data_IF_603720553481
#
_entry.id   IF_603720553481
#
_cell.length_a   1.000
_cell.length_b   1.000
_cell.length_c   1.000
_cell.angle_alpha   90.00
_cell.angle_beta   90.00
_cell.angle_gamma   90.00
#
_symmetry.space_group_name_H-M   'P 1'
#
loop_
_entity.id
_entity.type
_entity.pdbx_description
1 polymer ?
#
# COMPACT_ATOMS: atom_id res chain seq x y z
N UNK A 1 -11.08 15.61 -8.75
CA UNK A 1 -11.76 15.14 -9.94
C UNK A 1 -10.72 13.72 -10.38
N UNK A 2 -11.70 12.66 -10.19
CA UNK A 2 -10.93 11.03 -10.54
C UNK A 2 -10.68 11.08 -11.92
N UNK A 3 -10.13 11.16 -12.72
CA UNK A 3 -10.07 10.93 -14.11
C UNK A 3 -9.91 9.32 -14.77
N UNK A 4 -11.37 9.31 -15.18
CA UNK A 4 -11.83 7.71 -15.82
C UNK A 4 -11.52 7.44 -17.36
N UNK A 5 -9.99 7.50 -17.81
CA UNK A 5 -10.00 7.18 -19.38
C UNK A 5 -8.56 6.24 -19.62
N UNK A 6 -9.31 5.78 -20.66
CA UNK A 6 -8.40 4.46 -21.14
C UNK A 6 -6.99 5.45 -21.81
N UNK A 7 -6.21 5.50 -21.04
CA UNK A 7 -4.59 5.74 -21.32
C UNK A 7 -4.18 4.44 -21.55
N UNK A 8 -4.06 3.73 -22.74
CA UNK A 8 -3.24 2.73 -23.70
C UNK A 8 -1.63 3.35 -23.31
N UNK A 9 -0.92 3.01 -22.00
CA UNK A 9 0.15 2.59 -22.18
C UNK A 9 -0.05 0.96 -22.67
N UNK A 10 0.29 0.66 -23.92
CA UNK A 10 0.34 -0.96 -24.38
C UNK A 10 1.21 -1.15 -23.72
N UNK A 11 1.21 -2.09 -22.03
CA UNK A 11 1.97 -2.85 -21.76
C UNK A 11 1.39 -3.95 -20.86
N UNK A 12 1.76 -5.27 -20.68
CA UNK A 12 1.36 -5.89 -19.98
C UNK A 12 2.27 -5.82 -18.61
N UNK A 13 1.85 -4.94 -17.57
CA UNK A 13 2.55 -4.46 -16.65
C UNK A 13 1.95 -5.79 -15.46
N UNK A 14 3.31 -5.97 -15.04
CA UNK A 14 3.19 -7.55 -14.06
C UNK A 14 3.90 -6.80 -12.74
N UNK A 15 3.27 -6.89 -11.71
CA UNK A 15 3.92 -6.70 -10.64
C UNK A 15 5.57 -6.60 -10.03
N UNK A 16 6.20 -5.99 -10.23
CA UNK A 16 7.43 -6.55 -10.33
C UNK A 16 8.25 -4.63 -10.16
N UNK A 17 9.11 -5.09 -9.06
CA UNK A 17 10.12 -3.69 -9.25
C UNK A 17 10.52 -2.88 -9.85
N UNK A 18 11.19 -3.79 -11.41
CA UNK A 18 11.64 -3.17 -12.68
C UNK A 18 10.41 -2.70 -12.82
N UNK A 19 9.17 -2.85 -13.35
CA UNK A 19 7.95 -2.11 -13.83
C UNK A 19 7.61 -1.17 -13.16
N UNK A 20 7.84 -1.06 -11.74
CA UNK A 20 7.63 0.44 -10.88
C UNK A 20 8.41 1.08 -11.41
N UNK A 21 9.90 0.60 -11.63
CA UNK A 21 10.91 1.76 -11.86
C UNK A 21 10.72 2.20 -13.04
N UNK A 22 10.10 1.94 -13.96
CA UNK A 22 9.49 2.22 -15.65
C UNK A 22 8.36 2.89 -15.40
N UNK A 23 7.54 3.03 -14.51
CA UNK A 23 6.42 3.72 -14.45
C UNK A 23 7.06 5.27 -14.17
N UNK A 24 7.11 5.21 -13.12
CA UNK A 24 7.89 6.76 -12.52
C UNK A 24 9.36 7.21 -13.05
N UNK A 25 9.60 6.26 -14.24
CA UNK A 25 10.27 7.28 -15.25
C UNK A 25 9.72 7.68 -16.64
N UNK A 26 8.83 7.12 -16.82
CA UNK A 26 8.29 7.23 -17.92
C UNK A 26 7.56 8.68 -18.00
N UNK A 27 8.22 9.39 -18.94
CA UNK A 27 7.75 11.07 -18.73
C UNK A 27 6.26 11.41 -19.51
N UNK A 28 5.58 10.81 -20.25
CA UNK A 28 4.22 10.59 -20.86
C UNK A 28 2.80 10.35 -19.14
N UNK A 29 3.57 9.67 -18.63
CA UNK A 29 2.89 8.93 -17.15
C UNK A 29 2.86 10.07 -16.00
N UNK A 30 4.08 10.66 -16.19
CA UNK A 30 4.02 11.58 -15.26
C UNK A 30 3.76 13.00 -15.46
N UNK A 31 4.04 13.61 -17.48
CA UNK A 31 2.92 14.86 -17.85
C UNK A 31 1.47 14.30 -17.35
N UNK A 32 0.91 12.91 -17.55
CA UNK A 32 -0.62 13.28 -17.52
C UNK A 32 -0.43 13.07 -15.97
N UNK A 33 0.00 12.11 -14.59
CA UNK A 33 -0.43 12.82 -13.34
C UNK A 33 -0.36 14.12 -13.18
N UNK A 34 0.82 15.12 -13.93
CA UNK A 34 0.62 16.34 -13.79
C UNK A 34 -0.46 17.23 -14.32
N UNK A 35 -0.70 16.60 -15.18
CA UNK A 35 -1.55 17.22 -16.29
C UNK A 35 -3.19 16.95 -15.12
N UNK A 36 -3.32 15.70 -14.39
CA UNK A 36 -4.62 15.70 -13.67
C UNK A 36 -4.97 15.68 -12.27
N UNK A 37 -3.26 16.62 -11.74
CA UNK A 37 -3.37 16.81 -10.08
C UNK A 37 -3.01 15.66 -9.56
N UNK A 38 -2.75 14.83 -9.97
CA UNK A 38 -3.45 13.09 -9.21
C UNK A 38 -2.20 12.43 -8.33
N UNK A 39 -2.68 12.66 -7.20
CA UNK A 39 -1.55 12.18 -6.16
C UNK A 39 -0.56 11.00 -6.16
N UNK A 40 -1.55 9.79 -6.57
CA UNK A 40 -1.53 8.65 -7.45
C UNK A 40 -1.22 8.23 -8.60
N UNK A 41 -0.36 7.59 -8.92
CA UNK A 41 -0.71 6.45 -10.44
C UNK A 41 -0.86 4.95 -9.92
N UNK A 42 -1.97 4.14 -10.44
CA UNK A 42 -2.35 3.16 -9.84
C UNK A 42 -2.35 2.34 -11.78
N UNK A 43 -1.49 0.99 -11.72
CA UNK A 43 -1.91 0.68 -12.71
C UNK A 43 -2.67 -0.82 -12.48
N UNK A 44 -3.78 -1.29 -13.19
CA UNK A 44 -3.93 -2.71 -12.67
C UNK A 44 -3.50 -3.89 -13.94
N UNK A 45 -2.73 -4.58 -13.35
CA UNK A 45 -1.62 -5.42 -14.10
C UNK A 45 -2.15 -6.59 -13.57
N UNK A 46 -0.98 -7.29 -14.06
CA UNK A 46 -1.19 -9.08 -13.40
C UNK A 46 -0.20 -9.70 -12.72
N UNK A 47 -0.33 -10.20 -12.21
CA UNK A 47 0.49 -11.03 -11.23
C UNK A 47 1.72 -11.42 -11.24
N UNK A 48 2.83 -11.59 -10.59
CA UNK A 48 4.23 -11.80 -11.13
C UNK A 48 4.52 -13.43 -10.22
N UNK A 49 4.44 -13.98 -10.81
CA UNK A 49 4.85 -15.62 -10.41
C UNK A 49 6.36 -16.27 -10.79
N UNK A 50 6.75 -16.30 -9.47
CA UNK A 50 8.50 -16.81 -9.23
C UNK A 50 8.34 -17.96 -8.55
N UNK A 51 9.59 -19.04 -8.72
CA UNK A 51 10.04 -20.02 -7.26
C UNK A 51 9.76 -19.31 -6.14
N UNK A 52 9.91 -18.26 -5.49
CA UNK A 52 9.41 -17.71 -4.10
C UNK A 52 8.10 -18.00 -4.09
N UNK A 53 7.05 -17.49 -4.70
CA UNK A 53 5.44 -17.44 -4.48
C UNK A 53 5.27 -16.51 -6.00
N UNK A 54 3.67 -15.93 -5.06
CA UNK A 54 3.39 -15.06 -6.16
C UNK A 54 3.16 -13.57 -5.55
N UNK A 55 3.67 -12.67 -6.54
CA UNK A 55 3.47 -11.17 -5.85
C UNK A 55 2.16 -10.58 -7.01
N UNK A 56 1.02 -10.49 -6.09
CA UNK A 56 -0.09 -10.14 -6.70
C UNK A 56 -0.49 -8.17 -6.77
N UNK A 57 0.70 -7.61 -5.69
CA UNK A 57 0.77 -6.29 -5.82
C UNK A 57 2.03 -5.99 -5.55
N UNK A 58 2.40 -4.37 -5.54
CA UNK A 58 4.00 -4.02 -5.36
C UNK A 58 3.44 -2.21 -5.66
N UNK A 59 4.01 -1.60 -4.53
CA UNK A 59 3.89 0.09 -4.43
C UNK A 59 5.48 0.24 -3.74
N UNK A 60 5.44 1.62 -4.31
CA UNK A 60 6.79 2.21 -3.89
C UNK A 60 6.03 2.30 -2.50
N UNK A 61 7.23 2.51 -1.60
CA UNK A 61 7.00 2.64 -0.33
C UNK A 61 8.03 3.53 0.22
N UNK A 62 7.25 4.18 1.57
CA UNK A 62 8.12 4.79 2.57
C UNK A 62 8.58 4.57 3.57
N UNK A 63 9.47 4.23 3.83
CA UNK A 63 9.76 3.15 5.41
C UNK A 63 11.43 3.60 6.28
N UNK A 64 10.91 3.29 7.40
CA UNK A 64 12.48 3.68 8.33
C UNK A 64 12.64 5.39 8.53
N UNK A 65 11.57 6.17 8.15
CA UNK A 65 11.86 7.41 8.22
C UNK A 65 11.15 8.08 9.48
N UNK A 66 11.70 7.56 10.70
CA UNK A 66 12.17 7.88 11.99
C UNK A 66 10.72 9.17 12.29
N UNK A 67 9.45 8.42 12.11
CA UNK A 67 8.32 9.44 12.34
C UNK A 67 8.39 10.64 11.92
N UNK A 68 8.99 10.91 10.83
CA UNK A 68 8.85 12.06 9.49
C UNK A 68 8.36 11.82 8.07
N UNK A 69 7.42 12.21 8.19
CA UNK A 69 7.07 12.25 6.65
C UNK A 69 7.73 12.83 5.96
N UNK A 70 8.42 12.27 4.79
CA UNK A 70 9.34 13.47 3.74
C UNK A 70 8.64 14.22 2.96
N UNK A 71 9.71 15.55 2.52
CA UNK A 71 9.09 16.25 2.01
C UNK A 71 8.10 15.52 0.46
N UNK A 72 7.42 15.62 0.03
CA UNK A 72 6.85 15.13 -1.15
C UNK A 72 7.90 15.52 -2.51
N UNK A 73 8.06 16.57 -2.70
CA UNK A 73 9.47 16.51 -3.85
C UNK A 73 10.74 15.84 -3.86
N UNK A 74 10.72 14.80 -2.59
CA UNK A 74 11.91 14.23 -3.02
C UNK A 74 11.16 12.38 -3.13
N UNK A 75 10.22 12.54 -3.09
CA UNK A 75 9.27 10.85 -2.41
C UNK A 75 8.01 11.05 -3.18
N UNK A 76 8.51 11.91 -4.30
CA UNK A 76 6.87 11.86 -5.20
C UNK A 76 6.67 10.55 -6.40
N UNK A 77 7.96 9.96 -6.05
CA UNK A 77 8.18 8.05 -6.96
C UNK A 77 7.59 7.41 -6.64
N UNK A 78 7.82 7.53 -4.53
CA UNK A 78 6.72 6.57 -4.18
C UNK A 78 5.30 6.59 -4.82
N UNK A 79 4.92 7.29 -5.40
CA UNK A 79 3.17 7.65 -5.35
C UNK A 79 2.63 6.71 -6.83
N UNK A 80 3.79 5.62 -6.66
CA UNK A 80 3.23 4.74 -8.16
C UNK A 80 2.91 2.92 -7.16
N UNK A 81 1.96 2.61 -7.71
CA UNK A 81 1.81 1.27 -7.69
C UNK A 81 1.07 0.41 -8.68
N UNK A 82 1.45 -1.28 -8.41
CA UNK A 82 0.79 -1.77 -9.50
C UNK A 82 -0.13 -3.30 -8.76
N UNK A 83 -1.16 -3.13 -9.05
CA UNK A 83 -2.29 -4.14 -8.42
C UNK A 83 -2.43 -5.33 -9.32
N UNK A 84 -2.52 -5.94 -9.63
CA UNK A 84 -2.98 -7.23 -10.07
C UNK A 84 -4.38 -8.02 -10.19
N UNK A 85 -5.02 -8.11 -11.54
CA UNK A 85 -6.35 -8.43 -11.74
C UNK A 85 -6.40 -9.96 -11.67
N UNK A 86 -5.64 -10.30 -11.47
CA UNK A 86 -5.59 -12.00 -11.46
C UNK A 86 -4.99 -12.68 -10.66
N UNK A 87 -4.93 -12.00 -9.13
CA UNK A 87 -4.06 -12.72 -8.35
C UNK A 87 -5.25 -12.48 -6.88
N UNK A 88 -6.17 -13.24 -6.13
CA UNK A 88 -6.27 -13.09 -4.82
C UNK A 88 -7.55 -12.01 -4.49
N UNK A 89 -7.69 -11.05 -3.97
CA UNK A 89 -8.43 -10.73 -4.21
C UNK A 89 -8.06 -8.99 -4.78
N UNK A 90 -8.35 -8.70 -5.51
CA UNK A 90 -7.88 -7.40 -6.35
C UNK A 90 -8.12 -6.15 -5.13
N UNK A 91 -9.48 -5.64 -4.61
CA UNK A 91 -9.65 -4.90 -4.05
C UNK A 91 -8.36 -4.71 -2.54
N UNK A 92 -8.59 -5.58 -2.06
CA UNK A 92 -7.75 -5.68 -1.09
C UNK A 92 -6.40 -5.57 -1.40
N UNK A 93 -6.02 -6.31 -2.56
CA UNK A 93 -4.18 -5.83 -3.25
C UNK A 93 -3.94 -4.55 -3.16
N UNK A 94 -5.30 -3.91 -4.00
CA UNK A 94 -5.48 -2.61 -4.64
C UNK A 94 -5.51 -1.58 -3.15
N UNK A 95 -5.86 -1.92 -1.94
CA UNK A 95 -6.13 -1.52 -0.75
C UNK A 95 -4.60 -1.69 0.09
N UNK A 96 -4.57 -2.31 -0.09
CA UNK A 96 -3.08 -2.66 0.45
C UNK A 96 -1.77 -1.96 -0.28
N UNK A 97 -1.73 -2.00 -1.69
CA UNK A 97 -0.47 -1.51 -2.33
C UNK A 97 -0.83 0.45 -1.95
N UNK A 98 -2.19 0.90 -1.81
CA UNK A 98 -2.17 2.28 -1.52
C UNK A 98 -1.52 2.29 -0.01
N UNK A 99 -1.82 1.61 0.77
CA UNK A 99 -1.20 2.34 2.03
C UNK A 99 0.40 2.07 1.99
N UNK A 100 0.86 1.22 1.32
CA UNK A 100 2.48 1.45 1.09
C UNK A 100 2.63 2.60 0.69
N UNK A 101 2.18 3.42 -0.60
CA UNK A 101 1.91 4.36 -0.80
C UNK A 101 1.95 5.69 -0.18
N UNK A 102 0.69 5.27 1.13
CA UNK A 102 0.73 5.92 2.11
C UNK A 102 1.48 5.67 3.43
N UNK A 103 2.78 4.88 3.05
CA UNK A 103 3.64 5.23 4.64
C UNK A 103 3.60 3.82 5.36
N UNK A 104 2.52 3.04 4.62
CA UNK A 104 2.05 1.56 5.75
C UNK A 104 3.30 0.61 5.45
N UNK A 105 3.64 -0.15 6.73
CA UNK A 105 4.28 -1.01 6.33
C UNK A 105 3.51 -2.57 6.61
N UNK A 106 4.11 -3.60 6.69
CA UNK A 106 3.60 -5.04 6.65
C UNK A 106 3.35 -4.77 8.14
N UNK A 107 2.90 -5.91 8.96
CA UNK A 107 2.77 -6.33 10.12
C UNK A 107 4.57 -6.82 10.70
N UNK A 108 4.29 -6.43 12.23
CA UNK A 108 5.97 -6.93 12.79
C UNK A 108 5.92 -8.40 12.58
N UNK A 109 5.14 -8.91 12.40
CA UNK A 109 5.29 -10.48 12.18
C UNK A 109 6.00 -11.28 10.93
N UNK A 110 6.13 -10.39 9.50
CA UNK A 110 6.61 -10.81 8.45
C UNK A 110 7.99 -9.93 8.25
N UNK A 111 8.41 -8.99 9.53
CA UNK A 111 9.48 -8.80 9.63
C UNK A 111 9.60 -7.28 9.69
N UNK A 112 8.43 -6.46 9.71
CA UNK A 112 8.43 -5.12 9.21
C UNK A 112 9.01 -4.42 10.51
N UNK A 113 10.03 -3.61 9.76
CA UNK A 113 10.53 -2.07 10.96
C UNK A 113 9.69 -1.37 11.34
N UNK A 114 8.60 -1.05 11.03
CA UNK A 114 7.64 -0.10 10.58
C UNK A 114 7.26 0.38 9.27
N UNK A 115 6.27 1.66 8.80
CA UNK A 115 6.14 2.22 7.73
C UNK A 115 6.58 3.77 8.35
N UNK A 116 6.08 5.02 8.00
CA UNK A 116 6.54 6.43 8.29
C UNK A 116 6.72 6.29 9.43
N UNK A 117 5.81 5.83 10.27
CA UNK A 117 5.79 5.51 11.63
C UNK A 117 6.42 4.25 12.15
N UNK A 118 6.84 4.34 12.86
CA UNK A 118 7.08 2.39 13.59
C UNK A 118 5.59 1.73 13.99
N UNK A 119 4.96 2.57 14.25
CA UNK A 119 3.31 1.99 14.25
C UNK A 119 2.30 1.85 13.14
N UNK A 120 3.22 2.49 12.32
CA UNK A 120 2.50 2.43 10.53
C UNK A 120 2.32 0.81 10.15
N UNK A 121 1.77 -0.06 11.12
CA UNK A 121 1.77 -0.98 10.51
C UNK A 121 0.52 -2.25 10.35
N UNK A 122 0.32 -3.22 9.92
CA UNK A 122 -0.79 -4.38 10.18
C UNK A 122 -0.15 -5.35 10.99
N UNK A 123 -1.65 -5.63 11.27
CA UNK A 123 -1.91 -6.06 12.61
C UNK A 123 -3.29 -7.42 12.31
N UNK A 124 -3.03 -8.04 13.23
CA UNK A 124 -3.78 -9.82 13.32
C UNK A 124 -3.72 -10.49 14.08
N UNK A 125 -4.41 -11.58 14.79
CA UNK A 125 -5.00 -12.33 16.03
C UNK A 125 -5.17 -13.48 15.57
N UNK A 126 -4.09 -14.55 16.11
CA UNK A 126 -3.85 -15.78 15.55
C UNK A 126 -5.20 -16.97 15.32
N UNK A 127 -5.14 -17.29 14.75
CA UNK A 127 -6.95 -17.81 14.06
C UNK A 127 -8.58 -17.34 13.91
N UNK A 128 -7.76 -15.91 13.69
CA UNK A 128 -9.25 -15.35 13.81
C UNK A 128 -9.08 -13.87 12.63
N UNK A 129 -8.23 -13.24 12.58
CA UNK A 129 -7.64 -12.30 11.12
C UNK A 129 -6.64 -11.53 11.09
N UNK A 130 -6.80 -10.94 9.71
CA UNK A 130 -5.60 -10.35 9.76
C UNK A 130 -5.97 -8.71 9.19
N UNK A 131 -5.76 -7.80 9.20
CA UNK A 131 -5.77 -6.27 8.80
C UNK A 131 -5.50 -6.22 7.32
N UNK A 132 -5.82 -5.23 6.28
CA UNK A 132 -5.27 -5.05 4.96
C UNK A 132 -3.90 -4.86 5.27
N UNK A 133 -2.80 -4.65 6.02
CA UNK A 133 -1.50 -4.47 5.96
C UNK A 133 -0.58 -5.39 6.36
N UNK A 134 -1.42 -6.97 6.63
CA UNK A 134 -0.89 -8.19 7.31
C UNK A 134 -1.41 -9.01 6.23
N UNK A 135 -0.58 -10.21 6.73
CA UNK A 135 -0.94 -11.64 5.88
C UNK A 135 -1.33 -12.59 6.41
N UNK A 136 -2.83 -12.90 5.68
CA UNK A 136 -3.90 -13.58 6.83
C UNK A 136 -2.60 -14.99 7.24
N UNK A 137 -1.77 -15.51 6.50
CA UNK A 137 -1.22 -16.70 6.50
C UNK A 137 -0.28 -17.08 8.08
N UNK A 138 0.58 -15.72 8.23
CA UNK A 138 1.44 -15.35 9.27
C UNK A 138 0.43 -15.42 10.70
N UNK A 139 -0.78 -15.54 10.53
CA UNK A 139 -1.63 -15.24 11.85
C UNK A 139 -2.79 -16.90 11.98
N UNK A 140 -2.37 -17.74 11.01
CA UNK A 140 -3.08 -18.99 10.84
C UNK A 140 -4.64 -18.84 10.38
N UNK A 141 -5.00 -17.71 9.44
CA UNK A 141 -6.00 -17.47 9.11
C UNK A 141 -6.20 -17.32 7.59
N UNK A 142 -7.49 -17.32 6.74
CA UNK A 142 -8.07 -17.11 5.73
C UNK A 142 -8.50 -15.48 5.48
N UNK A 143 -9.01 -15.29 6.76
CA UNK A 143 -9.79 -13.91 7.29
C UNK A 143 -9.44 -12.65 7.41
N UNK A 144 -8.94 -12.05 6.03
CA UNK A 144 -8.42 -11.00 5.71
C UNK A 144 -9.60 -9.79 5.91
N UNK A 145 -9.31 -8.31 6.82
CA UNK A 145 -10.78 -7.45 7.22
C UNK A 145 -10.15 -6.79 6.15
N UNK A 146 -11.07 -5.71 5.74
CA UNK A 146 -11.15 -4.81 4.93
C UNK A 146 -10.87 -3.43 5.57
N UNK A 147 -10.24 -3.54 6.62
CA UNK A 147 -9.74 -2.16 7.60
C UNK A 147 -8.12 -2.83 8.01
N UNK A 148 -7.93 -1.21 7.69
CA UNK A 148 -6.38 -0.60 8.45
C UNK A 148 -6.56 -0.96 9.89
N UNK A 149 -5.13 -1.40 10.44
CA UNK A 149 -4.77 -1.49 11.82
C UNK A 149 -5.67 -0.31 12.37
N UNK A 150 -6.42 -0.47 13.60
CA UNK A 150 -7.04 0.75 14.27
C UNK A 150 -7.29 0.30 16.03
N UNK A 151 -6.53 1.07 16.75
CA UNK A 151 -6.81 0.47 18.58
C UNK A 151 -8.48 1.04 18.78
N UNK A 152 -8.44 2.07 17.98
CA UNK A 152 -10.04 2.84 18.25
C UNK A 152 -11.08 1.49 17.91
N UNK A 153 -11.29 0.59 16.74
CA UNK A 153 -11.73 -0.11 16.58
C UNK A 153 -11.89 -1.51 16.66
N UNK A 154 -12.97 -2.05 17.35
CA UNK A 154 -13.06 -4.15 17.75
C UNK A 154 -13.85 -4.47 16.85
N UNK A 155 -13.97 -5.81 16.55
CA UNK A 155 -14.44 -6.80 15.61
C UNK A 155 -14.97 -8.04 16.85
N UNK A 156 -16.08 -8.57 16.74
CA UNK A 156 -16.71 -9.12 18.25
C UNK A 156 -15.57 -9.59 19.15
N UNK A 157 -15.44 -8.17 19.94
CA UNK A 157 -14.61 -7.87 20.57
C UNK A 157 -13.19 -8.05 20.91
N UNK A 158 -12.65 -7.99 19.67
CA UNK A 158 -11.37 -8.56 19.65
C UNK A 158 -10.67 -6.85 19.28
N UNK A 159 -10.31 -5.73 19.13
CA UNK A 159 -9.60 -4.64 18.84
C UNK A 159 -8.80 -5.33 17.37
N UNK A 160 -9.19 -4.53 16.67
CA UNK A 160 -8.01 -4.96 15.22
C UNK A 160 -6.70 -4.00 14.71
N UNK A 161 -6.04 -3.89 15.91
CA UNK A 161 -4.89 -3.08 16.31
C UNK A 161 -4.48 -2.26 17.74
N UNK A 162 -3.32 -1.64 18.09
CA UNK A 162 -2.76 -1.53 19.48
C UNK A 162 -2.20 -0.65 19.18
N UNK A 163 -2.43 0.77 20.62
CA UNK A 163 -2.14 2.08 20.62
C UNK A 163 -0.48 1.78 20.69
N UNK A 164 0.25 2.60 19.68
CA UNK A 164 2.11 3.21 19.44
C UNK A 164 2.61 1.49 18.88
N UNK A 165 1.60 0.70 18.41
CA UNK A 165 2.38 -0.31 18.11
C UNK A 165 1.76 -1.06 16.31
N UNK A 166 0.50 -0.76 16.31
CA UNK A 166 0.16 -1.12 15.04
C UNK A 166 -1.17 -0.15 14.60
N UNK A 167 -1.11 0.96 14.05
CA UNK A 167 -2.10 2.37 14.40
C UNK A 167 -2.02 3.08 13.32
N UNK A 168 -1.90 1.78 11.96
CA UNK A 168 -2.05 2.54 10.41
C UNK A 168 -3.39 3.83 10.57
N UNK A 169 -4.65 3.75 10.69
CA UNK A 169 -5.42 4.63 10.98
C UNK A 169 -5.17 5.93 11.19
N UNK A 170 -4.12 5.90 12.62
CA UNK A 170 -3.78 7.15 13.40
C UNK A 170 -2.43 7.51 12.16
N UNK A 171 -1.65 6.74 11.84
CA UNK A 171 -0.45 7.40 10.68
C UNK A 171 -1.15 7.58 9.64
N UNK A 172 -2.08 7.17 8.67
CA UNK A 172 -3.40 7.64 7.90
C UNK A 172 -3.60 8.95 7.94
N UNK A 173 -4.18 9.38 9.17
CA UNK A 173 -4.50 10.77 9.56
C UNK A 173 -3.39 11.96 9.20
N UNK A 174 -2.16 11.51 9.99
CA UNK A 174 -1.10 12.58 9.98
C UNK A 174 -0.22 12.73 8.74
N UNK A 175 -0.73 11.97 7.88
CA UNK A 175 -0.04 11.96 6.32
C UNK A 175 -0.57 12.47 5.44
N UNK A 176 -1.74 12.14 5.57
CA UNK A 176 -3.24 12.91 4.53
C UNK A 176 -3.20 14.53 3.95
N UNK A 177 -2.54 15.24 4.60
CA UNK A 177 -2.06 16.54 4.11
C UNK A 177 -0.91 17.02 3.09
N UNK A 178 -0.23 15.88 3.86
CA UNK A 178 1.29 15.72 2.56
C UNK A 178 0.71 14.74 1.42
N UNK A 179 -0.13 13.53 1.64
CA UNK A 179 -0.36 13.16 0.60
C UNK A 179 -1.24 13.95 -0.40
N UNK A 180 -1.93 14.77 -0.09
CA UNK A 180 -3.04 15.38 -1.09
C UNK A 180 -2.54 16.51 -1.48
N UNK A 181 -1.81 16.89 -1.81
CA UNK A 181 -0.42 17.70 -2.24
C UNK A 181 1.35 17.19 -2.56
N UNK A 182 0.92 15.75 -2.94
CA UNK A 182 1.69 15.38 -4.02
C UNK A 182 1.97 16.06 -4.94
N UNK A 183 0.80 16.43 -5.52
CA UNK A 183 0.77 17.65 -6.87
C UNK A 183 -0.01 18.64 -6.62
#
# INVERSE_FOLDING_TARGET
LAWEGENQVSTNYVASWGNIQSLYKNSQIRNWRDQYNADFVVVIGSAQSSSGGTTCGIAGSIYGMNDVFPDHDAYDSYAYNITANNCGDTTLTFMHELGHNMGLGHSVRQGAEGGVYSWAVGYGVDNQFATIMAYPQEFNTTNQLSYFSNPGLALNGERIGVNNVADSQRALELVTNTIANFR
#
